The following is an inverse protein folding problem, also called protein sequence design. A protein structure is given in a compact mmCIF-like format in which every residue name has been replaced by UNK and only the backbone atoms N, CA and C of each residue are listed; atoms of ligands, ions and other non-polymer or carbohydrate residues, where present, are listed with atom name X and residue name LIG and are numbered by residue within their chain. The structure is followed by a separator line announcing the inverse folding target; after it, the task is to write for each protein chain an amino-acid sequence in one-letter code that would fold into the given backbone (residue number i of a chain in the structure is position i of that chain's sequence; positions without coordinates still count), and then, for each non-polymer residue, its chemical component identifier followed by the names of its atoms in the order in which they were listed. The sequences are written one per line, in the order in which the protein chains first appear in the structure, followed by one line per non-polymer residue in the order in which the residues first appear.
data_IF_141883424452
#
_entry.id   IF_141883424452
#
_cell.length_a   1.000
_cell.length_b   1.000
_cell.length_c   1.000
_cell.angle_alpha   90.00
_cell.angle_beta   90.00
_cell.angle_gamma   90.00
#
_symmetry.space_group_name_H-M   'P 1'
#
loop_
_entity.id
_entity.type
_entity.pdbx_description
1 polymer ?
#
# COMPACT_ATOMS: atom_id res chain seq x y z
N UNK A 1 -6.87 -5.80 -16.33
CA UNK A 1 -5.71 -6.86 -17.95
C UNK A 1 -6.34 -7.97 -17.96
N UNK A 2 -5.85 -8.15 -19.23
CA UNK A 2 -5.69 -9.24 -20.38
C UNK A 2 -4.40 -9.58 -20.62
N UNK A 3 -3.99 -11.08 -19.94
CA UNK A 3 -3.00 -12.18 -20.15
C UNK A 3 -3.65 -13.83 -21.14
N UNK A 4 -4.24 -13.54 -22.19
CA UNK A 4 -5.07 -15.00 -22.44
C UNK A 4 -6.48 -15.31 -21.55
N UNK A 5 -6.28 -14.92 -20.50
CA UNK A 5 -7.76 -14.85 -19.48
C UNK A 5 -7.93 -13.21 -18.85
N UNK A 6 -8.82 -12.64 -18.42
CA UNK A 6 -8.78 -11.12 -17.70
C UNK A 6 -8.51 -11.49 -16.40
N UNK A 7 -7.62 -10.72 -15.96
CA UNK A 7 -7.41 -10.42 -14.31
C UNK A 7 -7.78 -9.20 -13.70
N UNK A 8 -8.18 -9.15 -12.39
CA UNK A 8 -8.24 -7.91 -11.87
C UNK A 8 -6.60 -7.66 -11.65
N UNK A 9 -6.00 -6.20 -11.78
CA UNK A 9 -5.19 -5.87 -10.88
C UNK A 9 -5.69 -4.69 -9.84
N UNK A 10 -5.54 -5.01 -8.96
CA UNK A 10 -5.90 -4.32 -7.71
C UNK A 10 -4.60 -3.13 -6.93
N UNK A 11 -4.83 -1.59 -6.85
CA UNK A 11 -3.86 -0.96 -6.62
C UNK A 11 -4.53 -0.04 -5.45
N UNK A 12 -4.04 0.12 -4.46
CA UNK A 12 -4.51 0.87 -3.20
C UNK A 12 -3.28 1.25 -2.43
N UNK A 13 -3.65 3.22 -2.78
CA UNK A 13 -2.22 4.01 -1.97
C UNK A 13 -3.49 3.84 -0.52
N UNK A 14 -4.15 3.37 -0.12
CA UNK A 14 -4.43 3.23 1.74
C UNK A 14 -3.80 3.60 2.36
N UNK A 15 -3.49 4.14 3.29
CA UNK A 15 -1.90 4.42 4.33
C UNK A 15 -1.83 3.26 5.02
N UNK A 16 -2.95 2.74 5.70
CA UNK A 16 -3.24 1.20 6.50
C UNK A 16 -3.03 0.51 5.73
N UNK A 17 -2.85 0.41 4.03
CA UNK A 17 -3.24 -1.14 3.28
C UNK A 17 -2.92 -0.51 2.34
N UNK A 18 -1.78 0.08 1.74
CA UNK A 18 -1.07 0.54 0.52
C UNK A 18 -0.59 -1.13 -0.17
N UNK A 19 -0.98 -1.53 -1.36
CA UNK A 19 -0.43 -2.69 -2.18
C UNK A 19 -1.11 -2.58 -3.59
N UNK A 20 -0.34 -3.69 -4.08
CA UNK A 20 -0.78 -4.15 -5.84
C UNK A 20 -0.21 -5.45 -5.74
N UNK A 21 -1.66 -6.15 -5.76
CA UNK A 21 -1.72 -7.89 -6.01
C UNK A 21 -2.88 -7.69 -7.26
N UNK A 22 -2.94 -9.25 -7.91
CA UNK A 22 -4.03 -9.53 -8.29
C UNK A 22 -4.83 -10.12 -7.76
N UNK A 23 -6.57 -9.88 -7.71
CA UNK A 23 -7.56 -10.30 -7.11
C UNK A 23 -8.79 -10.62 -7.73
N UNK A 24 -9.38 -11.83 -7.13
CA UNK A 24 -10.62 -12.50 -7.12
C UNK A 24 -11.45 -11.96 -7.05
N UNK A 25 -11.43 -10.93 -6.00
CA UNK A 25 -12.65 -10.42 -5.19
C UNK A 25 -13.22 -9.36 -5.71
N UNK A 26 -14.72 -9.28 -5.90
CA UNK A 26 -15.45 -7.98 -6.61
C UNK A 26 -15.63 -6.57 -5.39
N UNK A 27 -15.62 -5.77 -5.82
CA UNK A 27 -15.54 -4.78 -4.97
C UNK A 27 -16.70 -3.39 -5.05
N UNK A 28 -17.67 -3.01 -4.41
CA UNK A 28 -18.45 -1.92 -5.11
C UNK A 28 -17.78 -0.89 -5.57
N UNK A 29 -18.47 -0.54 -7.08
CA UNK A 29 -17.86 0.77 -7.38
C UNK A 29 -19.01 2.16 -6.74
N UNK A 30 -18.09 3.25 -6.96
CA UNK A 30 -19.50 4.32 -6.50
C UNK A 30 -19.90 4.40 -7.41
N UNK A 31 -21.15 5.18 -7.49
CA UNK A 31 -21.90 5.92 -8.75
C UNK A 31 -21.51 6.58 -9.23
N UNK A 32 -20.86 7.45 -9.10
CA UNK A 32 -19.88 8.69 -9.77
C UNK A 32 -18.60 8.26 -9.83
N UNK A 33 -17.89 7.60 -10.89
CA UNK A 33 -16.33 8.22 -10.78
C UNK A 33 -15.76 9.16 -10.43
N UNK A 34 -14.53 8.86 -9.79
CA UNK A 34 -13.78 10.34 -9.22
C UNK A 34 -12.83 10.72 -10.86
N UNK A 35 -12.44 11.85 -10.64
CA UNK A 35 -11.46 12.79 -11.48
C UNK A 35 -10.40 11.42 -11.69
N UNK A 36 -9.40 11.00 -11.24
CA UNK A 36 -8.36 10.61 -11.20
C UNK A 36 -8.73 8.75 -11.97
N UNK A 37 -10.53 8.42 -11.74
CA UNK A 37 -10.68 7.28 -12.54
C UNK A 37 -11.09 7.66 -13.72
N UNK A 38 -12.03 8.70 -14.05
CA UNK A 38 -11.96 9.35 -15.58
C UNK A 38 -10.86 9.68 -16.60
N UNK A 39 -9.78 10.00 -15.85
CA UNK A 39 -8.72 10.44 -16.74
C UNK A 39 -7.66 9.10 -16.65
N UNK A 40 -7.87 8.12 -15.39
CA UNK A 40 -6.73 7.14 -16.56
C UNK A 40 -7.75 6.03 -17.47
N UNK A 41 -9.27 6.09 -17.04
CA UNK A 41 -10.04 5.27 -18.47
C UNK A 41 -9.31 6.25 -19.57
N UNK A 42 -9.49 7.12 -19.49
CA UNK A 42 -8.99 8.60 -21.28
C UNK A 42 -8.00 7.91 -21.88
N UNK A 43 -6.73 7.53 -20.94
CA UNK A 43 -5.73 7.32 -21.25
C UNK A 43 -5.03 5.79 -20.98
N UNK A 44 -5.57 5.07 -20.46
CA UNK A 44 -5.64 3.58 -20.02
C UNK A 44 -6.32 3.09 -20.90
N UNK A 45 -7.31 3.02 -21.04
CA UNK A 45 -8.50 2.17 -21.86
C UNK A 45 -8.21 1.88 -22.85
N UNK A 46 -7.69 0.34 -23.09
CA UNK A 46 -7.12 -0.80 -24.82
C UNK A 46 -5.65 -0.25 -24.88
N UNK A 47 -4.80 0.05 -23.91
CA UNK A 47 -3.74 0.27 -23.71
C UNK A 47 -3.27 -1.23 -23.61
N UNK A 48 -1.81 -1.27 -23.98
CA UNK A 48 -0.93 -2.71 -23.88
C UNK A 48 0.33 -2.35 -22.62
N UNK A 49 0.50 -2.86 -21.37
CA UNK A 49 1.00 -3.01 -20.37
C UNK A 49 2.33 -3.99 -21.16
N UNK A 50 3.44 -2.68 -21.66
CA UNK A 50 5.11 -3.42 -22.22
C UNK A 50 5.86 -3.70 -21.24
N UNK A 51 5.86 -3.06 -19.77
CA UNK A 51 6.77 -3.01 -18.68
C UNK A 51 6.16 -3.01 -17.51
N UNK A 52 6.73 -3.57 -17.08
CA UNK A 52 6.29 -3.61 -15.29
C UNK A 52 7.69 -3.49 -14.21
N UNK A 53 7.91 -2.51 -13.68
CA UNK A 53 9.41 -2.19 -12.85
C UNK A 53 9.02 -1.82 -11.63
N UNK A 54 9.87 -1.99 -10.43
CA UNK A 54 10.15 -1.91 -9.48
C UNK A 54 11.31 -0.64 -9.74
N UNK A 55 11.28 0.65 -9.43
CA UNK A 55 12.11 1.62 -9.76
C UNK A 55 13.31 1.55 -8.05
N UNK A 56 14.65 1.28 -8.42
CA UNK A 56 15.62 1.23 -7.33
C UNK A 56 15.28 0.37 -6.48
N UNK A 57 14.50 -0.92 -6.37
CA UNK A 57 14.09 -1.97 -5.29
C UNK A 57 13.42 -1.37 -4.27
N UNK A 58 13.07 -0.06 -4.22
CA UNK A 58 12.17 0.71 -3.66
C UNK A 58 10.51 -0.14 -3.76
N UNK A 59 9.59 0.73 -3.01
CA UNK A 59 8.17 0.59 -2.99
C UNK A 59 7.62 1.09 -4.24
N UNK A 60 8.27 1.02 -5.32
CA UNK A 60 7.63 2.47 -6.45
C UNK A 60 7.60 1.25 -7.85
N UNK A 61 6.31 1.03 -8.09
CA UNK A 61 5.92 -0.09 -8.95
C UNK A 61 5.45 1.17 -10.30
N UNK A 62 6.32 0.97 -11.83
CA UNK A 62 6.19 1.49 -12.76
C UNK A 62 5.09 0.84 -13.72
N UNK A 63 4.23 0.94 -14.32
CA UNK A 63 3.66 0.41 -15.38
C UNK A 63 4.29 1.35 -16.74
N UNK A 64 5.04 1.16 -17.63
CA UNK A 64 4.84 1.40 -18.97
C UNK A 64 3.74 1.01 -19.77
N UNK A 65 3.25 1.91 -20.43
CA UNK A 65 1.29 1.73 -21.39
C UNK A 65 1.64 1.60 -22.54
N UNK A 66 1.57 1.23 -23.75
CA UNK A 66 1.55 2.09 -24.51
C UNK A 66 -0.47 2.17 -25.11
N UNK A 67 -0.74 3.36 -25.47
CA UNK A 67 -1.94 3.55 -26.04
C UNK A 67 -1.81 4.50 -27.06
N UNK A 68 -3.30 4.51 -28.01
CA UNK A 68 -3.16 5.74 -28.89
C UNK A 68 -3.96 6.77 -28.70
N UNK A 69 -3.93 7.85 -29.32
CA UNK A 69 -4.60 9.05 -29.07
C UNK A 69 -5.61 9.06 -29.64
N UNK A 70 -6.39 10.06 -29.90
CA UNK A 70 -7.83 10.20 -30.71
C UNK A 70 -7.53 10.48 -31.83
N UNK A 71 -6.04 10.90 -32.51
CA UNK A 71 -5.97 10.98 -33.72
C UNK A 71 -5.38 9.46 -34.53
N UNK A 72 -4.74 8.74 -33.70
CA UNK A 72 -4.60 7.11 -33.86
C UNK A 72 -2.81 7.30 -33.58
N UNK A 73 -1.94 8.38 -33.12
CA UNK A 73 -0.90 8.42 -32.99
C UNK A 73 -0.32 7.45 -31.58
N UNK A 74 0.88 6.67 -31.70
CA UNK A 74 1.12 5.89 -30.58
C UNK A 74 1.63 6.88 -29.86
N UNK A 75 1.42 6.58 -28.31
CA UNK A 75 1.59 7.26 -26.63
C UNK A 75 2.21 6.12 -26.07
N UNK A 76 2.72 7.23 -24.90
CA UNK A 76 3.74 6.57 -24.10
C UNK A 76 2.42 6.83 -22.64
N UNK A 77 2.29 5.83 -21.93
CA UNK A 77 1.97 7.05 -20.45
C UNK A 77 2.32 5.47 -19.35
N UNK A 78 2.67 6.17 -17.86
CA UNK A 78 3.49 5.45 -16.91
C UNK A 78 2.71 5.77 -15.77
N UNK A 79 1.79 4.61 -15.49
CA UNK A 79 1.51 4.19 -14.40
C UNK A 79 1.88 4.07 -13.04
N UNK A 80 2.14 4.96 -12.32
CA UNK A 80 3.76 4.68 -11.12
C UNK A 80 2.28 4.71 -9.88
N UNK A 81 2.95 3.86 -9.27
CA UNK A 81 2.12 3.35 -7.81
C UNK A 81 3.58 3.11 -6.56
N UNK A 82 3.41 4.48 -5.89
CA UNK A 82 4.08 5.10 -4.70
C UNK A 82 3.67 4.03 -3.09
N UNK A 83 3.97 3.01 -2.76
CA UNK A 83 3.56 2.16 -1.57
C UNK A 83 4.38 2.84 -0.07
N UNK A 84 3.77 4.04 -0.10
CA UNK A 84 5.05 4.35 1.21
C UNK A 84 3.68 5.36 2.30
N UNK A 85 3.15 3.89 3.15
CA UNK A 85 2.02 4.47 4.07
C UNK A 85 1.17 5.56 3.88
N UNK A 86 1.37 6.34 4.80
CA UNK A 86 0.43 7.76 4.44
C UNK A 86 1.07 8.52 3.07
N UNK A 87 2.33 8.50 2.89
CA UNK A 87 2.79 8.90 1.25
C UNK A 87 2.32 8.44 0.16
N UNK A 88 1.69 7.02 0.48
CA UNK A 88 1.06 6.27 -0.90
C UNK A 88 0.47 6.92 -1.67
N UNK A 89 1.11 6.92 -2.91
CA UNK A 89 0.18 7.64 -4.44
C UNK A 89 -0.15 6.65 -5.18
N UNK A 90 -0.88 7.00 -6.56
CA UNK A 90 -0.55 6.98 -7.93
C UNK A 90 -1.48 7.89 -8.68
N UNK A 91 -0.16 7.78 -9.17
CA UNK A 91 0.09 9.16 -10.07
C UNK A 91 0.17 8.37 -11.78
N UNK A 92 -0.69 8.81 -13.05
CA UNK A 92 -0.62 8.54 -14.21
C UNK A 92 0.66 9.86 -14.92
N UNK A 93 1.33 9.28 -15.55
CA UNK A 93 2.23 10.58 -16.28
C UNK A 93 2.03 10.19 -17.60
N UNK A 94 2.53 11.09 -18.81
CA UNK A 94 2.69 11.10 -20.23
C UNK A 94 4.29 10.51 -20.25
N UNK A 95 4.64 10.95 -21.48
CA UNK A 95 6.16 9.88 -21.88
C UNK A 95 7.70 11.31 -21.60
N UNK A 96 6.81 12.49 -21.18
CA UNK A 96 7.78 13.10 -21.27
C UNK A 96 7.92 13.33 -19.47
N UNK A 97 7.02 12.58 -18.81
CA UNK A 97 7.03 12.58 -17.34
C UNK A 97 6.52 13.21 -16.18
N UNK A 98 5.13 14.41 -17.53
CA UNK A 98 4.58 15.19 -17.25
C UNK A 98 3.36 14.51 -16.40
N UNK A 99 2.83 14.60 -14.79
CA UNK A 99 1.94 14.39 -14.27
C UNK A 99 0.67 14.63 -15.14
N UNK A 100 -0.24 13.36 -15.56
CA UNK A 100 -1.73 13.67 -15.73
C UNK A 100 -2.42 13.61 -15.36
N UNK A 101 -2.44 13.22 -13.80
CA UNK A 101 -3.41 13.30 -12.80
C UNK A 101 -2.57 12.35 -11.77
N UNK A 102 -3.08 12.33 -10.54
CA UNK A 102 -2.76 11.61 -9.18
C UNK A 102 -3.22 11.45 -8.48
N UNK A 103 -3.72 10.19 -7.54
CA UNK A 103 -4.88 10.18 -6.83
C UNK A 103 -5.06 10.77 -5.33
N UNK A 104 -3.70 11.30 -4.89
CA UNK A 104 -3.57 12.56 -3.73
C UNK A 104 -3.05 13.73 -4.73
N UNK A 105 -3.24 14.67 -4.90
CA UNK A 105 -2.64 16.24 -5.09
C UNK A 105 -1.91 16.17 -3.68
N UNK A 106 -0.40 16.79 -3.92
CA UNK A 106 0.35 16.76 -2.70
C UNK A 106 1.34 18.05 -2.88
N UNK A 107 1.76 18.69 -2.11
CA UNK A 107 3.19 19.45 -2.66
C UNK A 107 3.82 19.75 -1.13
N UNK A 108 5.25 19.27 -1.53
CA UNK A 108 6.18 19.48 -0.20
C UNK A 108 7.39 20.44 -0.54
N UNK A 109 7.66 21.48 0.39
CA UNK A 109 8.75 22.50 0.66
C UNK A 109 9.64 21.39 0.49
N UNK A 110 9.65 21.05 1.77
CA UNK A 110 10.91 20.54 2.22
C UNK A 110 11.53 19.45 1.33
N UNK A 111 10.94 19.03 0.25
CA UNK A 111 11.48 18.18 -0.76
C UNK A 111 11.06 18.97 -1.57
N UNK A 112 10.74 19.85 -2.45
CA UNK A 112 10.50 20.24 -3.79
C UNK A 112 9.73 19.54 -4.62
N UNK A 113 8.82 18.87 -3.85
CA UNK A 113 8.25 17.47 -4.68
C UNK A 113 6.81 17.83 -4.57
N UNK A 114 6.52 17.99 -5.87
CA UNK A 114 4.79 18.11 -6.44
C UNK A 114 4.30 16.64 -6.91
N UNK A 115 3.04 16.40 -6.40
CA UNK A 115 2.01 15.65 -7.38
C UNK A 115 1.19 16.04 -8.15
N UNK A 116 1.27 16.93 -8.14
CA UNK A 116 -0.17 17.80 -9.11
C UNK A 116 0.19 17.92 -10.70
N UNK A 117 -1.41 17.87 -11.23
CA UNK A 117 -1.20 17.84 -12.61
C UNK A 117 -0.61 18.94 -13.38
N UNK A 118 -0.33 18.67 -14.70
CA UNK A 118 0.76 19.33 -14.77
C UNK A 118 2.40 19.85 -14.32
N UNK A 119 2.54 19.57 -13.63
CA UNK A 119 3.87 18.94 -13.30
C UNK A 119 4.85 18.03 -13.55
N UNK A 120 5.72 18.40 -13.61
CA UNK A 120 7.08 17.22 -13.69
C UNK A 120 7.16 16.38 -12.68
N UNK A 121 7.10 14.69 -13.08
CA UNK A 121 7.16 13.81 -11.66
C UNK A 121 8.40 13.72 -10.88
N UNK A 122 8.72 13.78 -9.80
CA UNK A 122 10.08 13.70 -9.42
C UNK A 122 9.70 12.11 -8.15
N UNK A 123 10.72 11.39 -8.46
CA UNK A 123 10.76 10.82 -7.16
C UNK A 123 10.87 10.74 -6.31
N UNK A 124 10.47 10.08 -5.33
CA UNK A 124 10.04 10.60 -3.87
C UNK A 124 11.70 10.75 -3.37
N UNK A 125 11.99 11.19 -2.15
CA UNK A 125 12.87 11.43 -1.25
C UNK A 125 14.32 9.79 -0.98
N UNK A 126 14.59 9.20 -1.17
CA UNK A 126 15.36 7.94 -0.33
C UNK A 126 16.63 7.96 0.14
N UNK A 127 16.81 7.04 0.99
CA UNK A 127 18.38 6.93 1.25
C UNK A 127 18.77 5.22 0.34
N UNK A 128 19.88 6.38 -0.03
CA UNK A 128 20.75 5.50 -0.94
C UNK A 128 21.18 4.28 0.32
N UNK A 129 20.27 2.87 -0.61
CA UNK A 129 21.08 1.65 0.34
C UNK A 129 21.74 0.77 -1.19
N UNK A 130 22.43 -0.36 -0.81
CA UNK A 130 22.67 -1.64 -1.48
C UNK A 130 21.60 -2.13 -1.92
N UNK A 131 21.37 -2.82 -3.01
CA UNK A 131 20.45 -3.71 -3.81
C UNK A 131 21.00 -4.97 -3.25
N UNK A 132 20.34 -5.99 -2.25
CA UNK A 132 20.77 -7.13 -2.05
C UNK A 132 20.59 -7.85 -2.96
N UNK A 133 20.56 -8.06 -4.36
CA UNK A 133 20.76 -9.07 -5.11
C UNK A 133 22.08 -8.83 -6.09
N UNK A 134 23.06 -7.17 -5.54
CA UNK A 134 24.12 -6.90 -6.24
C UNK A 134 25.23 -7.72 -4.96
N UNK A 135 25.86 -8.50 -5.51
CA UNK A 135 27.05 -9.29 -4.63
C UNK A 135 28.37 -8.54 -4.69
N UNK A 136 28.20 -7.94 -5.67
CA UNK A 136 29.85 -7.61 -6.01
C UNK A 136 30.14 -6.24 -5.02
N UNK A 137 28.94 -5.25 -4.74
CA UNK A 137 29.11 -4.19 -3.79
C UNK A 137 29.39 -4.69 -2.66
N UNK A 138 28.88 -5.89 -1.90
CA UNK A 138 29.44 -6.61 -0.54
C UNK A 138 30.89 -6.62 -0.24
N UNK A 139 31.48 -6.75 -1.13
CA UNK A 139 33.39 -6.94 -0.80
C UNK A 139 33.86 -5.98 0.02
N UNK A 140 33.39 -4.36 -0.01
CA UNK A 140 33.43 -3.81 1.08
C UNK A 140 33.23 -3.58 2.03
N UNK A 141 31.75 -4.26 1.96
CA UNK A 141 31.03 -3.55 3.43
C UNK A 141 31.56 -4.44 4.55
N UNK A 142 31.53 -3.77 5.80
CA UNK A 142 31.67 -4.88 7.07
C UNK A 142 30.21 -4.91 7.42
N UNK A 143 30.39 -6.23 7.41
CA UNK A 143 29.30 -7.09 8.30
C UNK A 143 29.11 -6.69 9.61
N UNK A 144 28.65 -5.41 10.19
CA UNK A 144 28.63 -5.19 11.90
C UNK A 144 27.81 -5.94 12.42
N UNK A 145 27.51 -7.07 12.96
CA UNK A 145 26.99 -7.89 13.58
C UNK A 145 26.33 -7.04 15.10
N UNK A 146 26.35 -6.19 16.07
CA UNK A 146 26.20 -5.58 17.14
C UNK A 146 25.24 -4.81 16.62
N UNK A 147 25.46 -3.81 15.48
CA UNK A 147 24.04 -3.29 15.03
C UNK A 147 22.99 -4.24 14.88
N UNK A 148 21.95 -3.62 15.76
CA UNK A 148 20.34 -4.75 15.73
C UNK A 148 19.94 -4.15 14.60
N UNK A 149 20.36 -2.92 13.37
CA UNK A 149 19.43 -2.99 12.66
C UNK A 149 20.29 -2.76 10.66
N UNK A 150 21.41 -3.19 11.24
CA UNK A 150 22.72 -3.58 10.05
C UNK A 150 22.02 -3.71 8.81
N UNK A 151 21.25 -4.97 8.70
CA UNK A 151 20.12 -5.05 7.01
C UNK A 151 19.21 -4.63 6.90
N UNK A 152 19.08 -3.91 7.62
CA UNK A 152 17.84 -2.90 7.48
C UNK A 152 18.08 -1.16 7.08
N UNK A 153 19.17 -0.93 7.37
CA UNK A 153 19.79 0.60 7.52
C UNK A 153 20.27 -0.17 5.90
N UNK A 154 20.67 -1.22 5.92
CA UNK A 154 22.49 -0.84 4.70
C UNK A 154 21.68 -1.45 2.96
N UNK A 155 20.40 -2.16 2.79
CA UNK A 155 19.79 -2.89 2.20
C UNK A 155 18.77 -2.53 1.63
N UNK A 156 18.17 -2.40 0.39
CA UNK A 156 16.65 -2.29 -0.05
C UNK A 156 16.12 -3.55 0.26
N UNK A 157 14.80 -3.23 0.74
CA UNK A 157 13.58 -4.64 1.00
C UNK A 157 14.28 -5.31 2.11
N UNK A 158 14.58 -5.03 3.12
CA UNK A 158 14.88 -5.76 4.52
C UNK A 158 14.07 -5.03 5.35
N UNK A 159 12.87 -5.68 5.57
CA UNK A 159 12.31 -5.34 7.08
C UNK A 159 12.60 -5.60 7.99
N UNK A 160 12.30 -5.01 9.03
CA UNK A 160 12.29 -5.28 10.46
C UNK A 160 12.24 -6.78 10.72
N UNK A 161 11.22 -7.63 10.12
CA UNK A 161 10.94 -9.19 10.23
C UNK A 161 12.29 -9.57 9.93
N UNK A 162 12.79 -9.55 8.60
CA UNK A 162 13.35 -9.75 7.72
C UNK A 162 15.24 -9.59 8.71
N UNK A 163 15.22 -8.57 9.27
CA UNK A 163 16.62 -8.09 9.76
C UNK A 163 16.46 -9.36 11.01
N UNK A 164 15.28 -9.49 11.98
CA UNK A 164 15.60 -9.97 13.43
C UNK A 164 15.22 -11.33 12.79
N UNK A 165 15.16 -12.24 11.56
CA UNK A 165 15.04 -13.53 11.18
C UNK A 165 16.59 -13.87 11.03
N UNK A 166 17.85 -13.05 10.58
CA UNK A 166 18.80 -12.98 10.32
C UNK A 166 19.47 -12.72 11.83
N UNK A 167 19.17 -12.21 12.70
CA UNK A 167 19.73 -12.07 14.22
C UNK A 167 20.05 -13.04 14.67
N UNK A 168 19.34 -14.40 14.79
CA UNK A 168 19.37 -15.07 15.14
C UNK A 168 20.68 -16.30 14.76
N UNK A 169 21.57 -15.42 13.46
CA UNK A 169 22.33 -16.39 13.02
C UNK A 169 23.59 -15.62 13.74
N UNK A 170 24.71 -16.39 14.01
CA UNK A 170 26.21 -16.05 14.61
C UNK A 170 26.62 -15.17 13.74
N UNK A 171 27.61 -14.40 14.49
CA UNK A 171 28.18 -12.86 13.91
C UNK A 171 29.12 -13.43 12.30
N UNK A 172 29.79 -14.48 12.45
CA UNK A 172 30.33 -14.96 11.63
C UNK A 172 29.58 -15.83 10.47
N UNK A 173 28.96 -15.95 10.36
CA UNK A 173 27.39 -16.08 9.78
C UNK A 173 26.51 -15.28 8.71
N UNK A 174 26.34 -14.12 9.54
CA UNK A 174 25.47 -13.07 9.47
C UNK A 174 25.81 -12.72 7.64
N UNK A 175 26.72 -12.99 7.26
CA UNK A 175 27.04 -12.01 5.63
C UNK A 175 26.60 -13.40 4.52
N UNK A 176 27.21 -14.42 4.97
CA UNK A 176 27.09 -16.27 4.50
C UNK A 176 25.22 -16.31 4.27
N UNK A 177 25.23 -16.24 5.40
CA UNK A 177 23.49 -16.48 5.37
C UNK A 177 23.12 -15.84 4.69
N UNK A 178 22.64 -14.41 4.69
CA UNK A 178 22.44 -13.10 3.84
C UNK A 178 22.55 -13.29 2.36
N UNK A 179 23.86 -13.36 2.35
CA UNK A 179 24.21 -14.10 0.58
C UNK A 179 23.29 -15.08 -0.18
N UNK A 180 23.64 -16.01 1.04
CA UNK A 180 22.88 -17.99 0.40
C UNK A 180 21.48 -17.05 0.00
N UNK A 181 20.88 -16.40 1.27
CA UNK A 181 19.45 -16.52 1.33
C UNK A 181 18.90 -15.38 -0.17
N UNK A 182 19.75 -14.27 -0.52
CA UNK A 182 19.78 -13.44 -1.90
C UNK A 182 20.02 -14.56 -2.72
N UNK A 183 20.73 -15.49 -3.14
CA UNK A 183 21.26 -16.10 -4.13
C UNK A 183 20.17 -16.95 -4.37
N UNK A 184 19.25 -17.63 -3.21
CA UNK A 184 18.14 -18.93 -3.48
C UNK A 184 16.30 -18.09 -3.35
N UNK A 185 16.57 -17.01 -3.21
CA UNK A 185 15.27 -15.86 -2.84
C UNK A 185 14.36 -16.78 -3.39
N UNK A 186 14.23 -17.04 -4.60
CA UNK A 186 12.60 -17.73 -5.17
C UNK A 186 12.37 -19.04 -4.66
N UNK A 187 13.38 -19.69 -3.57
CA UNK A 187 13.04 -20.96 -3.10
C UNK A 187 12.67 -20.86 -1.75
N UNK A 188 12.43 -20.13 -1.62
CA UNK A 188 12.14 -18.96 -0.01
C UNK A 188 10.50 -18.93 0.03
N UNK A 189 10.22 -18.44 -1.43
CA UNK A 189 8.82 -17.95 -1.61
C UNK A 189 8.02 -19.01 -0.83
N UNK A 190 6.98 -18.52 -0.26
CA UNK A 190 6.06 -19.53 0.71
C UNK A 190 5.04 -18.61 1.66
N UNK A 191 4.34 -17.72 1.35
CA UNK A 191 3.60 -16.74 1.77
C UNK A 191 2.85 -16.95 2.65
N UNK A 192 3.02 -16.87 3.93
CA UNK A 192 2.52 -17.24 4.92
C UNK A 192 1.86 -16.23 6.30
N UNK A 193 0.14 -16.63 6.79
CA UNK A 193 0.23 -15.71 7.47
C UNK A 193 0.50 -16.24 9.04
N UNK A 194 0.65 -14.92 9.27
CA UNK A 194 1.52 -14.87 10.97
C UNK A 194 0.69 -14.58 11.61
N UNK A 195 0.00 -15.49 13.10
CA UNK A 195 -0.59 -15.10 13.92
C UNK A 195 -0.25 -14.99 15.52
N UNK A 196 -0.04 -13.82 16.31
CA UNK A 196 0.50 -13.58 17.60
C UNK A 196 0.37 -12.91 18.20
N UNK A 197 -0.24 -13.47 19.38
CA UNK A 197 -0.83 -12.53 20.72
C UNK A 197 -2.40 -12.11 19.81
N UNK A 198 -3.07 -12.82 19.10
CA UNK A 198 -4.26 -11.63 18.53
C UNK A 198 -4.42 -11.02 17.52
N UNK A 199 -3.04 -10.76 17.18
CA UNK A 199 -2.90 -9.71 16.13
C UNK A 199 -2.23 -10.92 14.98
N UNK A 200 -2.89 -10.44 13.80
CA UNK A 200 -2.17 -11.00 12.14
C UNK A 200 -1.37 -10.22 11.45
N UNK A 201 -0.73 -10.96 10.75
CA UNK A 201 0.79 -10.45 10.07
C UNK A 201 1.24 -11.23 8.70
N UNK A 202 1.63 -10.67 8.15
CA UNK A 202 1.77 -11.66 6.54
C UNK A 202 3.15 -11.51 6.01
N UNK A 203 3.41 -12.22 5.77
CA UNK A 203 5.03 -12.57 4.61
C UNK A 203 5.18 -13.52 4.11
N UNK A 204 6.28 -13.11 2.77
CA UNK A 204 6.45 -13.63 1.55
C UNK A 204 6.95 -15.01 1.86
N UNK A 205 7.66 -15.50 2.56
CA UNK A 205 8.20 -16.54 3.26
C UNK A 205 7.96 -16.83 4.84
N UNK A 206 8.77 -18.04 5.47
CA UNK A 206 8.59 -18.77 6.53
C UNK A 206 9.41 -17.91 7.62
N UNK A 207 9.30 -17.12 8.08
CA UNK A 207 10.06 -16.24 9.06
C UNK A 207 10.20 -16.74 10.39
N UNK A 208 9.20 -17.22 11.00
CA UNK A 208 8.53 -17.84 12.00
C UNK A 208 7.07 -18.34 11.69
N UNK A 209 7.50 -18.82 13.34
CA UNK A 209 5.47 -19.72 13.48
C UNK A 209 4.85 -19.12 12.67
N UNK A 210 3.76 -19.82 12.05
CA UNK A 210 2.64 -19.44 11.39
C UNK A 210 1.50 -20.03 11.14
N UNK A 211 0.14 -19.52 10.90
CA UNK A 211 -1.22 -19.92 10.85
C UNK A 211 -1.21 -20.74 9.88
N UNK A 212 -0.96 -19.99 8.41
CA UNK A 212 -1.53 -21.06 7.22
C UNK A 212 -0.50 -20.39 6.52
N UNK A 213 -0.44 -20.91 5.50
CA UNK A 213 0.29 -20.79 4.02
C UNK A 213 -0.68 -20.98 2.98
N UNK A 214 -0.57 -20.32 1.88
CA UNK A 214 -1.02 -19.68 0.76
C UNK A 214 -0.33 -19.97 -0.31
N UNK A 215 -1.01 -20.41 -1.93
CA UNK A 215 -0.14 -20.84 -2.80
C UNK A 215 0.54 -19.05 -3.51
N UNK A 216 -0.10 -17.82 -3.61
CA UNK A 216 0.48 -17.20 -3.49
C UNK A 216 -0.05 -15.94 -2.94
N UNK A 217 1.28 -14.75 -2.46
CA UNK A 217 1.06 -13.40 -2.18
C UNK A 217 -0.53 -12.64 -2.03
N UNK A 218 -0.73 -12.85 -3.43
CA UNK A 218 -1.88 -12.06 -3.76
C UNK A 218 -3.07 -13.06 -3.09
N UNK A 219 -3.55 -14.20 -2.84
CA UNK A 219 -4.45 -14.84 -2.20
C UNK A 219 -4.26 -14.76 -0.71
N UNK A 220 -2.74 -14.83 0.02
CA UNK A 220 -2.74 -14.19 1.33
C UNK A 220 -3.29 -12.50 1.04
N UNK A 221 -3.22 -12.17 0.45
CA UNK A 221 -3.39 -10.20 0.58
C UNK A 221 -4.83 -10.38 0.42
N UNK A 222 -5.49 -10.70 -0.51
CA UNK A 222 -6.90 -10.92 -0.54
C UNK A 222 -7.47 -11.45 1.02
N UNK A 223 -6.89 -12.27 1.42
CA UNK A 223 -7.19 -13.01 2.84
C UNK A 223 -7.44 -12.09 3.80
N UNK A 224 -5.97 -11.91 3.66
CA UNK A 224 -5.70 -10.84 4.99
C UNK A 224 -6.45 -9.59 4.75
N UNK A 225 -6.83 -8.71 3.95
CA UNK A 225 -7.00 -7.67 3.73
C UNK A 225 -8.91 -7.88 3.71
N UNK A 226 -9.18 -8.40 3.55
CA UNK A 226 -10.81 -8.73 3.34
C UNK A 226 -11.21 -9.06 5.06
N UNK A 227 -10.41 -9.42 5.82
CA UNK A 227 -11.24 -9.57 7.23
C UNK A 227 -10.53 -8.47 7.78
N UNK A 228 -9.19 -7.93 7.71
CA UNK A 228 -9.72 -6.09 8.21
C UNK A 228 -10.68 -5.35 7.79
N UNK A 229 -11.04 -5.04 6.44
CA UNK A 229 -12.19 -4.83 5.59
C UNK A 229 -13.84 -4.86 6.25
N UNK A 230 -14.01 -5.79 6.75
CA UNK A 230 -14.91 -6.74 7.32
C UNK A 230 -14.81 -5.93 8.76
N UNK A 231 -13.94 -6.30 9.96
CA UNK A 231 -13.71 -5.33 10.71
C UNK A 231 -13.80 -3.91 10.99
N UNK A 232 -13.52 -3.13 9.46
CA UNK A 232 -13.57 -1.86 9.50
C UNK A 232 -14.76 -1.57 9.29
N UNK A 233 -15.45 -2.38 8.43
CA UNK A 233 -16.89 -1.77 7.98
C UNK A 233 -17.93 -2.57 9.66
N UNK A 234 -17.87 -3.22 10.57
CA UNK A 234 -18.78 -3.41 11.65
C UNK A 234 -18.58 -2.20 12.58
N UNK A 235 -17.20 -1.96 12.77
CA UNK A 235 -16.50 -0.88 13.64
C UNK A 235 -16.74 0.47 12.95
N UNK A 236 -17.39 0.70 11.75
CA UNK A 236 -18.40 1.98 11.50
C UNK A 236 -19.56 2.23 12.03
N UNK A 237 -20.32 0.68 11.49
CA UNK A 237 -21.62 0.63 11.69
C UNK A 237 -21.78 0.92 12.98
N UNK A 238 -21.01 0.26 14.05
CA UNK A 238 -20.97 0.50 15.46
C UNK A 238 -20.74 1.80 15.67
N UNK A 239 -20.02 2.35 15.12
CA UNK A 239 -19.82 4.07 16.02
C UNK A 239 -21.25 5.31 14.76
N UNK A 240 -21.40 4.70 13.59
CA UNK A 240 -22.26 5.90 13.41
C UNK A 240 -23.68 5.21 13.87
N UNK A 241 -23.87 3.98 14.41
CA UNK A 241 -25.36 3.77 15.29
C UNK A 241 -25.22 4.56 16.36
N UNK A 242 -23.92 4.04 17.44
CA UNK A 242 -23.24 5.25 18.60
C UNK A 242 -24.04 6.39 18.72
N UNK A 243 -23.11 7.21 17.66
CA UNK A 243 -23.40 8.24 17.55
C UNK A 243 -24.91 9.05 17.33
N UNK A 244 -25.29 8.18 16.25
CA UNK A 244 -27.29 8.25 16.29
C UNK A 244 -27.89 8.07 17.41
N UNK A 245 -27.85 6.91 18.26
CA UNK A 245 -28.32 6.61 19.76
C UNK A 245 -27.85 8.15 20.67
N UNK A 246 -26.66 8.50 20.35
CA UNK A 246 -26.22 9.64 21.44
C UNK A 246 -26.40 11.02 21.00
N UNK A 247 -26.93 11.35 19.93
CA UNK A 247 -27.89 12.55 19.01
C UNK A 247 -28.80 12.27 19.74
N UNK A 248 -30.00 11.33 19.43
CA UNK A 248 -31.15 10.90 19.70
C UNK A 248 -31.46 11.31 21.47
N UNK A 249 -30.42 11.00 22.17
CA UNK A 249 -30.53 11.12 23.66
C UNK A 249 -30.02 12.26 24.20
N UNK A 250 -29.73 12.90 23.41
CA UNK A 250 -29.37 14.12 23.95
C UNK A 250 -30.34 15.14 23.34
N UNK A 251 -31.32 14.90 21.82
CA UNK A 251 -32.66 15.59 21.92
C UNK A 251 -33.48 15.52 22.73
N UNK A 252 -33.52 14.31 23.37
CA UNK A 252 -34.64 13.60 24.32
C UNK A 252 -34.69 14.42 25.37
N UNK A 253 -33.04 14.60 26.05
CA UNK A 253 -33.01 15.08 27.45
C UNK A 253 -33.21 16.56 27.33
N UNK A 254 -33.14 17.15 26.20
CA UNK A 254 -33.24 18.45 25.91
C UNK A 254 -34.71 18.84 26.16
N UNK A 255 -35.58 18.13 25.19
CA UNK A 255 -37.13 18.06 25.49
C UNK A 255 -37.81 17.78 26.72
N UNK A 256 -36.93 17.14 27.58
CA UNK A 256 -37.61 16.70 29.23
C UNK A 256 -37.10 18.03 29.78
N UNK A 257 -35.78 18.93 29.60
CA UNK A 257 -35.86 19.76 30.62
C UNK A 257 -36.62 20.81 30.20
N UNK A 258 -36.81 20.92 28.87
CA UNK A 258 -38.07 22.12 28.37
C UNK A 258 -39.19 21.82 29.24
N UNK A 259 -39.62 21.03 29.09
CA UNK A 259 -40.91 20.61 29.52
C UNK A 259 -41.02 20.70 31.12
N UNK A 260 -40.07 20.04 31.58
CA UNK A 260 -39.96 19.85 33.01
C UNK A 260 -39.99 21.86 33.66
N UNK A 261 -39.41 22.63 32.77
CA UNK A 261 -39.46 23.90 32.64
C UNK A 261 -40.90 24.70 32.83
N UNK A 262 -41.29 24.33 31.92
CA UNK A 262 -42.61 24.32 31.54
C UNK A 262 -44.19 24.45 32.51
N UNK A 263 -43.73 22.96 33.41
CA UNK A 263 -44.26 22.36 34.18
C UNK A 263 -44.11 23.24 35.28
N UNK A 264 -42.95 23.44 35.97
CA UNK A 264 -42.58 24.62 36.99
C UNK A 264 -43.37 25.91 36.49
N UNK A 265 -43.02 26.48 35.88
CA UNK A 265 -43.68 27.64 35.24
C UNK A 265 -45.46 27.71 35.50
N UNK A 266 -45.88 26.63 35.31
CA UNK A 266 -47.75 26.27 35.40
C UNK A 266 -48.07 25.95 36.54
N UNK A 267 -47.24 25.08 37.42
CA UNK A 267 -47.24 25.11 38.75
C UNK A 267 -47.30 26.31 40.03
N UNK A 268 -46.30 27.64 38.96
CA UNK A 268 -46.46 28.45 39.84
C UNK A 268 -46.66 30.06 39.68
N UNK A 269 -47.97 29.21 38.67
CA UNK A 269 -49.49 30.63 38.15
C UNK A 269 -50.24 29.73 39.13
#
# INVERSE_FOLDING_TARGET
IRKGKNLKLFLSANPSASRIQLTNNSYENPSTPSNFCSVLRKYLTGGIILEINQLNNDRIINFKIKNFDDLGYEKYYYLITELMGKHSNIILTNEENIILESLKNSYSLEYKRSTISNMAYTLPPTIEKINPFEFDKYNNLNFEYDDKKFLMKNFYGVSALLNNYFKKTSSTELKDSFVSFCRDFDSYYKPVLIEENGKKDFYFFKVKEFSKEFESLSQLLDYYYMDIAKEAINKNTDRNLFNFVKAKINRLNKKIEILTFELEQAYSR
#
